data_IF_078139401967
#
_entry.id   IF_078139401967
#
_cell.length_a   1.000
_cell.length_b   1.000
_cell.length_c   1.000
_cell.angle_alpha   90.00
_cell.angle_beta   90.00
_cell.angle_gamma   90.00
#
_symmetry.space_group_name_H-M   'P 1'
#
loop_
_entity.id
_entity.type
_entity.pdbx_description
1 polymer ?
#
# COMPACT_ATOMS: atom_id res chain seq x y z
N UNK A 1 34.83 12.71 -20.91
CA UNK A 1 34.62 11.42 -20.70
C UNK A 1 33.58 11.73 -19.19
N UNK A 2 33.98 12.55 -18.15
CA UNK A 2 33.12 12.74 -17.22
C UNK A 2 31.74 13.17 -17.50
N UNK A 3 31.50 13.90 -18.26
CA UNK A 3 30.50 14.76 -18.65
C UNK A 3 29.97 13.60 -19.35
N UNK A 4 29.86 13.28 -20.12
CA UNK A 4 28.91 11.82 -20.64
C UNK A 4 28.37 10.72 -19.80
N UNK A 5 29.57 10.44 -18.82
CA UNK A 5 29.48 9.32 -17.54
C UNK A 5 28.52 9.74 -16.71
N UNK A 6 28.19 11.20 -16.61
CA UNK A 6 27.29 12.10 -15.39
C UNK A 6 26.01 11.92 -16.25
N UNK A 7 25.96 11.95 -17.38
CA UNK A 7 24.25 12.02 -18.55
C UNK A 7 24.01 10.80 -18.37
N UNK A 8 25.11 9.77 -18.74
CA UNK A 8 24.22 8.06 -18.72
C UNK A 8 23.92 7.77 -17.31
N UNK A 9 24.79 8.26 -15.98
CA UNK A 9 24.34 8.10 -14.31
C UNK A 9 22.77 8.65 -14.15
N UNK A 10 22.80 9.91 -15.08
CA UNK A 10 21.45 10.62 -14.48
C UNK A 10 20.16 10.07 -15.38
N UNK A 11 20.25 9.51 -16.58
CA UNK A 11 19.11 9.02 -17.19
C UNK A 11 18.88 7.80 -16.47
N UNK A 12 19.68 6.67 -16.20
CA UNK A 12 19.44 5.25 -16.11
C UNK A 12 18.96 5.82 -14.42
N UNK A 13 19.50 6.18 -13.72
CA UNK A 13 18.50 7.01 -12.64
C UNK A 13 17.07 7.42 -12.87
N UNK A 14 16.83 8.04 -14.03
CA UNK A 14 15.74 8.47 -13.70
C UNK A 14 14.66 7.22 -14.37
N UNK A 15 14.98 6.30 -15.35
CA UNK A 15 14.87 5.29 -15.27
C UNK A 15 14.34 3.88 -14.71
N UNK A 16 15.08 3.86 -14.20
CA UNK A 16 15.12 3.22 -12.51
C UNK A 16 13.64 3.56 -11.28
N UNK A 17 13.55 5.49 -11.04
CA UNK A 17 12.70 6.23 -10.21
C UNK A 17 11.23 6.28 -11.27
N UNK A 18 11.30 6.12 -12.57
CA UNK A 18 10.13 5.49 -13.38
C UNK A 18 9.52 4.30 -12.87
N UNK A 19 9.97 3.07 -13.12
CA UNK A 19 9.92 1.57 -12.74
C UNK A 19 9.63 2.14 -11.63
N UNK A 20 10.48 2.47 -10.51
CA UNK A 20 9.79 2.36 -9.10
C UNK A 20 8.61 3.02 -8.57
N UNK A 21 8.26 4.04 -9.56
CA UNK A 21 6.96 4.82 -9.00
C UNK A 21 5.71 3.62 -10.30
N UNK A 22 6.02 3.39 -11.03
CA UNK A 22 4.90 2.57 -11.73
C UNK A 22 4.78 1.29 -10.79
N UNK A 23 5.53 0.63 -10.50
CA UNK A 23 5.54 -0.70 -9.30
C UNK A 23 4.99 -0.62 -8.15
N UNK A 24 5.40 0.86 -7.59
CA UNK A 24 4.76 1.11 -6.55
C UNK A 24 3.43 1.80 -6.55
N UNK A 25 2.25 2.11 -7.67
CA UNK A 25 1.54 2.53 -7.96
C UNK A 25 0.65 0.89 -7.82
N UNK A 26 0.89 0.19 -8.89
CA UNK A 26 0.40 -1.49 -8.77
C UNK A 26 0.61 -2.29 -7.73
N UNK A 27 1.37 -1.76 -7.18
CA UNK A 27 1.59 -2.76 -5.45
C UNK A 27 0.23 -2.21 -4.65
N UNK A 28 0.12 -0.84 -4.37
CA UNK A 28 -0.76 -0.21 -3.59
C UNK A 28 -2.18 -0.35 -3.87
N UNK A 29 -2.52 -0.29 -5.60
CA UNK A 29 -3.87 -1.01 -5.92
C UNK A 29 -3.95 -2.19 -5.51
N UNK A 30 -2.72 -3.43 -5.75
CA UNK A 30 -3.31 -4.04 -4.86
C UNK A 30 -3.58 -4.75 -3.92
N UNK A 31 -2.63 -3.82 -2.93
CA UNK A 31 -3.43 -3.58 -1.23
C UNK A 31 -4.29 -3.45 -1.06
N UNK A 32 -5.03 -2.46 -1.65
CA UNK A 32 -6.28 -1.51 -1.59
C UNK A 32 -7.13 -2.24 -2.22
N UNK A 33 -7.12 -3.51 -3.30
CA UNK A 33 -8.35 -4.19 -3.69
C UNK A 33 -7.79 -5.71 -2.42
N UNK A 34 -6.98 -6.08 -2.40
CA UNK A 34 -6.99 -7.79 -1.72
C UNK A 34 -7.48 -7.35 -0.58
N UNK A 35 -7.97 -6.15 0.09
CA UNK A 35 -8.81 -5.99 1.51
C UNK A 35 -10.12 -5.76 1.12
N UNK A 36 -10.36 -5.06 0.46
CA UNK A 36 -11.28 -5.49 -0.12
C UNK A 36 -11.83 -6.83 -0.36
N UNK A 37 -11.45 -7.45 -0.92
CA UNK A 37 -12.13 -8.74 -1.37
C UNK A 37 -11.82 -9.87 0.14
N UNK A 38 -11.21 -9.35 1.14
CA UNK A 38 -11.10 -9.80 2.30
C UNK A 38 -12.52 -9.25 3.08
N UNK A 39 -12.70 -8.04 2.91
CA UNK A 39 -14.09 -7.47 2.75
C UNK A 39 -15.56 -8.15 2.77
N UNK A 40 -14.91 -8.64 1.64
CA UNK A 40 -16.69 -9.30 0.69
C UNK A 40 -16.55 -10.76 1.14
N UNK A 41 -15.05 -11.49 1.48
CA UNK A 41 -15.49 -12.61 1.36
C UNK A 41 -16.03 -13.01 2.87
N UNK A 42 -15.77 -12.06 4.10
CA UNK A 42 -16.57 -11.74 5.39
C UNK A 42 -17.68 -11.63 5.50
N UNK A 43 -18.21 -10.91 4.40
CA UNK A 43 -19.32 -10.86 5.11
C UNK A 43 -20.26 -12.34 4.06
N UNK A 44 -19.79 -13.04 3.32
CA UNK A 44 -20.18 -14.70 3.29
C UNK A 44 -20.83 -15.12 4.14
N UNK A 45 -20.52 -14.72 5.42
CA UNK A 45 -20.52 -15.57 7.14
C UNK A 45 -21.73 -15.46 7.08
N UNK A 46 -23.16 -14.43 6.75
CA UNK A 46 -24.03 -14.17 6.60
C UNK A 46 -25.17 -15.03 5.83
N UNK A 47 -24.65 -15.55 4.57
CA UNK A 47 -25.46 -15.61 3.80
C UNK A 47 -25.82 -16.99 3.73
N UNK A 48 -27.10 -17.84 3.32
CA UNK A 48 -27.25 -19.18 2.56
C UNK A 48 -26.17 -19.96 2.30
N UNK A 49 -26.47 -21.22 2.51
CA UNK A 49 -25.17 -22.13 2.25
C UNK A 49 -24.77 -22.15 0.81
N UNK A 50 -25.61 -22.59 -0.29
CA UNK A 50 -25.58 -22.36 -1.18
C UNK A 50 -24.82 -21.27 -1.73
N UNK A 51 -25.01 -19.87 -1.57
CA UNK A 51 -24.63 -18.79 -1.89
C UNK A 51 -23.05 -18.74 -1.55
N UNK A 52 -22.99 -18.69 -0.22
CA UNK A 52 -21.84 -18.94 0.92
C UNK A 52 -21.02 -19.34 -0.35
N UNK A 53 -21.09 -20.70 -0.57
CA UNK A 53 -20.16 -21.60 -1.39
C UNK A 53 -19.51 -21.01 -2.84
N UNK A 54 -20.63 -20.60 -3.63
CA UNK A 54 -20.17 -20.15 -4.90
C UNK A 54 -19.27 -18.59 -4.45
N UNK A 55 -19.57 -18.05 -3.63
CA UNK A 55 -19.37 -16.61 -3.57
C UNK A 55 -17.81 -16.94 -3.62
N UNK A 56 -17.62 -17.54 -1.90
CA UNK A 56 -15.99 -18.18 -1.23
C UNK A 56 -15.27 -18.42 -2.64
N UNK A 57 -15.89 -19.36 -3.43
CA UNK A 57 -14.90 -20.02 -4.54
C UNK A 57 -14.47 -19.10 -5.30
N UNK A 58 -15.20 -18.04 -5.69
CA UNK A 58 -14.79 -16.96 -6.52
C UNK A 58 -14.00 -15.88 -5.98
N UNK A 59 -14.12 -15.52 -4.98
CA UNK A 59 -13.68 -14.36 -4.16
C UNK A 59 -12.03 -14.93 -3.98
N UNK A 60 -11.55 -16.23 -3.18
CA UNK A 60 -11.18 -17.22 -2.89
C UNK A 60 -9.73 -17.54 -4.54
N UNK A 61 -10.68 -17.13 -6.05
CA UNK A 61 -9.51 -17.09 -7.17
C UNK A 61 -9.26 -15.77 -7.18
N UNK A 62 -10.11 -15.01 -7.02
CA UNK A 62 -9.52 -13.52 -7.68
C UNK A 62 -8.62 -13.13 -6.35
N UNK A 63 -8.64 -13.49 -5.31
CA UNK A 63 -7.56 -13.37 -4.64
C UNK A 63 -6.00 -14.06 -4.46
N UNK A 64 -6.60 -15.28 -5.27
CA UNK A 64 -5.25 -15.85 -5.51
C UNK A 64 -4.60 -14.80 -6.76
N UNK A 65 -5.16 -14.89 -7.66
CA UNK A 65 -4.74 -14.06 -9.13
C UNK A 65 -3.93 -12.63 -8.71
N UNK A 66 -4.75 -11.54 -7.72
CA UNK A 66 -4.39 -10.80 -7.58
C UNK A 66 -2.91 -10.60 -6.93
N UNK A 67 -3.58 -11.41 -5.84
CA UNK A 67 -2.15 -11.22 -4.90
C UNK A 67 -0.85 -11.95 -5.76
N UNK A 68 -0.67 -13.23 -6.68
CA UNK A 68 0.25 -13.69 -6.42
C UNK A 68 1.15 -13.03 -8.62
N UNK A 69 0.09 -12.40 -9.07
CA UNK A 69 0.42 -12.02 -10.40
C UNK A 69 0.33 -10.31 -10.13
N UNK A 70 -0.09 -10.15 -9.38
CA UNK A 70 -0.20 -8.60 -9.09
C UNK A 70 0.79 -7.72 -8.07
N UNK A 71 -0.13 -8.05 -6.75
CA UNK A 71 0.71 -7.35 -5.41
C UNK A 71 2.10 -7.93 -5.39
N UNK A 72 2.15 -9.52 -5.16
CA UNK A 72 3.83 -9.74 -4.94
C UNK A 72 4.83 -9.17 -5.78
N UNK A 73 4.63 -9.81 -7.51
CA UNK A 73 5.31 -9.02 -8.27
C UNK A 73 5.79 -7.85 -7.94
N UNK A 74 4.76 -6.50 -7.79
CA UNK A 74 4.93 -5.39 -7.75
C UNK A 74 5.83 -5.00 -6.64
N UNK A 75 5.17 -5.72 -5.59
CA UNK A 75 6.40 -5.36 -4.32
C UNK A 75 7.58 -5.22 -4.57
N UNK A 76 7.89 -6.46 -5.02
CA UNK A 76 9.39 -6.91 -5.20
C UNK A 76 10.06 -6.25 -5.94
N UNK A 77 9.55 -5.94 -7.28
CA UNK A 77 10.06 -4.79 -8.13
C UNK A 77 10.09 -3.33 -8.13
N UNK A 78 9.52 -2.93 -7.24
CA UNK A 78 9.50 -1.63 -6.21
C UNK A 78 10.57 -1.73 -5.44
N UNK A 79 10.68 -2.53 -4.83
CA UNK A 79 11.38 -2.51 -3.50
C UNK A 79 13.16 -2.97 -4.31
N UNK A 80 13.36 -4.32 -5.95
CA UNK A 80 14.20 -3.95 -6.12
C UNK A 80 14.83 -2.57 -7.59
N UNK A 81 13.71 -1.57 -7.80
CA UNK A 81 14.39 0.09 -8.39
C UNK A 81 14.45 0.77 -7.24
N UNK A 82 13.67 0.42 -6.05
CA UNK A 82 14.38 1.48 -5.18
C UNK A 82 15.49 1.51 -4.31
N UNK A 83 16.05 -0.19 -4.53
CA UNK A 83 17.24 -0.07 -4.08
C UNK A 83 18.52 -0.05 -5.23
N UNK A 84 17.53 -0.36 -6.43
CA UNK A 84 18.93 0.01 -7.40
C UNK A 84 19.01 1.16 -7.58
N UNK A 85 18.13 2.68 -7.29
CA UNK A 85 18.32 4.13 -7.36
C UNK A 85 19.34 4.69 -6.35
N UNK A 86 19.71 3.48 -5.09
CA UNK A 86 20.52 3.71 -4.05
C UNK A 86 21.74 3.57 -4.43
N UNK A 87 21.53 2.68 -5.04
CA UNK A 87 23.22 2.18 -5.93
C UNK A 87 23.88 2.95 -6.60
N UNK A 88 22.90 3.89 -7.59
CA UNK A 88 23.11 4.71 -8.90
C UNK A 88 23.70 5.70 -8.25
N UNK A 89 22.68 6.24 -7.12
CA UNK A 89 22.54 7.91 -6.33
C UNK A 89 22.93 7.71 -4.34
N UNK A 90 24.51 6.67 -3.72
CA UNK A 90 24.65 6.75 -2.60
C UNK A 90 24.07 7.98 -1.90
N UNK A 91 24.57 8.90 -2.43
CA UNK A 91 24.45 10.58 -1.50
C UNK A 91 22.79 10.54 -0.84
N UNK A 92 21.50 10.21 -1.69
CA UNK A 92 20.75 9.33 -1.12
C UNK A 92 20.43 9.36 0.23
N UNK A 93 21.29 8.38 0.62
CA UNK A 93 21.38 7.68 1.90
C UNK A 93 21.49 8.37 3.24
N UNK A 94 22.51 9.90 2.79
CA UNK A 94 23.18 10.73 3.45
C UNK A 94 21.59 12.32 4.09
N UNK A 95 20.37 11.90 2.85
CA UNK A 95 19.31 12.75 3.65
C UNK A 95 18.16 12.17 4.17
N UNK A 96 18.04 12.88 5.39
CA UNK A 96 17.02 12.66 6.57
C UNK A 96 16.04 12.16 6.08
N UNK A 97 15.01 12.50 4.50
CA UNK A 97 14.00 12.19 4.39
C UNK A 97 14.02 10.73 3.80
N UNK A 98 15.05 10.10 3.63
CA UNK A 98 15.03 9.00 3.17
C UNK A 98 14.94 7.95 4.06
N UNK A 99 15.72 7.92 5.38
CA UNK A 99 15.52 7.07 6.36
C UNK A 99 13.96 7.11 7.03
N UNK A 100 13.72 8.16 6.72
CA UNK A 100 12.04 8.39 7.47
C UNK A 100 11.24 7.41 6.75
N UNK A 101 11.61 7.83 4.71
CA UNK A 101 10.31 6.96 4.00
C UNK A 101 10.83 5.62 3.94
N UNK A 102 12.29 4.81 4.14
CA UNK A 102 12.35 3.62 4.57
C UNK A 102 11.64 2.91 5.30
N UNK A 103 11.64 3.79 6.94
CA UNK A 103 10.85 3.36 8.14
C UNK A 103 9.47 3.37 7.58
N UNK A 104 8.67 4.29 7.05
CA UNK A 104 7.41 3.77 6.19
C UNK A 104 7.45 2.61 5.66
N UNK A 105 8.19 2.81 4.30
CA UNK A 105 8.48 1.35 3.09
C UNK A 105 8.53 0.22 4.13
N UNK A 106 9.52 -0.04 5.25
CA UNK A 106 9.52 -1.20 6.78
C UNK A 106 7.85 -1.49 7.34
N UNK A 107 6.90 -0.44 7.59
CA UNK A 107 5.65 -0.56 8.09
C UNK A 107 4.82 -1.13 7.21
N UNK A 108 4.92 -0.76 6.01
CA UNK A 108 4.68 -0.84 4.72
C UNK A 108 4.41 -2.75 4.18
N UNK A 109 6.07 -2.85 4.29
CA UNK A 109 5.98 -4.65 4.61
C UNK A 109 5.90 -5.44 5.24
N UNK A 110 5.30 -4.93 6.77
CA UNK A 110 5.08 -5.26 7.61
C UNK A 110 3.10 -5.55 7.96
N UNK A 111 2.69 -4.69 7.07
CA UNK A 111 1.67 -4.26 6.69
C UNK A 111 1.21 -5.40 5.41
N UNK A 112 1.82 -5.57 4.53
CA UNK A 112 2.04 -6.47 3.21
C UNK A 112 1.91 -7.70 3.91
N UNK A 113 3.25 -8.59 4.88
CA UNK A 113 2.94 -9.64 5.22
C UNK A 113 1.64 -9.93 6.11
N UNK A 114 1.11 -8.78 6.98
CA UNK A 114 -0.16 -8.95 8.02
C UNK A 114 -1.52 -9.35 6.06
N UNK A 115 -1.34 -8.57 5.68
CA UNK A 115 -2.48 -9.13 4.49
C UNK A 115 -2.04 -10.57 3.94
N UNK A 116 -0.57 -10.97 3.71
CA UNK A 116 -0.59 -12.16 3.19
C UNK A 116 -1.16 -13.43 4.60
N UNK A 117 -0.97 -12.90 5.35
CA UNK A 117 -1.75 -14.40 6.90
C UNK A 117 -2.92 -14.17 6.89
N UNK A 118 -3.80 -13.04 6.38
CA UNK A 118 -5.49 -13.18 6.12
C UNK A 118 -6.02 -13.73 4.88
N UNK A 119 -5.11 -13.21 3.73
CA UNK A 119 -5.34 -14.38 2.44
C UNK A 119 -4.88 -15.71 2.75
N UNK A 120 -4.25 -16.42 3.50
CA UNK A 120 -4.30 -17.51 4.09
C UNK A 120 -5.07 -18.16 4.79
N UNK A 121 -5.38 -17.47 5.56
CA UNK A 121 -6.76 -17.56 6.25
C UNK A 121 -7.74 -18.00 5.70
N UNK A 122 -8.25 -16.93 4.77
CA UNK A 122 -9.36 -17.20 3.96
C UNK A 122 -9.28 -17.98 3.27
N UNK A 123 -8.19 -18.26 2.22
CA UNK A 123 -7.89 -19.99 1.53
C UNK A 123 -8.39 -20.98 1.97
N UNK A 124 -8.43 -20.67 3.45
CA UNK A 124 -8.65 -22.20 4.63
C UNK A 124 -10.03 -22.04 4.66
N UNK A 125 -10.98 -21.19 4.30
CA UNK A 125 -12.41 -21.09 5.10
C UNK A 125 -12.06 -20.38 6.55
N UNK A 126 -11.42 -19.58 6.85
CA UNK A 126 -11.41 -19.09 8.18
C UNK A 126 -11.38 -17.47 8.03
N UNK A 127 -12.66 -17.64 8.54
CA UNK A 127 -13.23 -16.12 9.16
C UNK A 127 -12.95 -15.65 10.23
N UNK A 128 -11.76 -14.77 10.73
CA UNK A 128 -11.43 -14.64 11.90
C UNK A 128 -11.85 -12.86 12.38
N UNK A 129 -11.94 -11.92 10.87
CA UNK A 129 -11.82 -10.67 11.47
C UNK A 129 -13.47 -10.63 10.87
N UNK A 130 -13.93 -9.15 11.38
CA UNK A 130 -15.63 -8.89 10.82
C UNK A 130 -14.96 -8.08 9.74
N UNK A 131 -16.05 -7.41 8.82
CA UNK A 131 -15.98 -6.74 8.10
C UNK A 131 -15.24 -5.21 8.17
N UNK A 132 -15.59 -4.47 9.55
CA UNK A 132 -15.81 -3.45 9.85
C UNK A 132 -13.99 -3.52 10.39
N UNK A 133 -13.59 -4.38 10.87
CA UNK A 133 -12.24 -4.52 11.25
C UNK A 133 -11.47 -4.46 9.90
N UNK A 134 -12.20 -4.97 9.01
CA UNK A 134 -10.92 -4.98 7.67
C UNK A 134 -10.84 -3.65 6.78
N UNK A 135 -12.06 -3.00 7.02
CA UNK A 135 -12.13 -1.89 6.86
C UNK A 135 -11.37 -0.83 7.78
N UNK A 136 -11.27 -0.66 8.25
CA UNK A 136 -10.60 0.09 9.12
C UNK A 136 -8.88 -0.34 9.02
N UNK A 137 -8.61 -1.58 8.74
CA UNK A 137 -7.72 -2.04 8.16
C UNK A 137 -7.04 -1.66 7.03
N UNK A 138 -7.95 -1.44 5.91
CA UNK A 138 -7.53 -0.99 4.58
C UNK A 138 -7.02 0.62 4.73
N UNK A 139 -7.64 1.21 6.23
CA UNK A 139 -7.13 2.96 5.93
C UNK A 139 -5.59 2.84 5.93
N UNK A 140 -4.97 2.05 6.94
CA UNK A 140 -3.76 1.90 7.46
C UNK A 140 -2.89 1.99 5.83
N UNK A 141 -3.27 1.33 4.83
CA UNK A 141 -2.47 1.76 3.38
C UNK A 141 -2.54 2.86 3.12
N UNK A 142 -3.65 3.11 3.46
CA UNK A 142 -3.96 5.10 2.62
C UNK A 142 -3.30 6.01 3.54
N UNK A 143 -3.31 5.68 5.15
CA UNK A 143 -2.32 6.35 5.99
C UNK A 143 -1.07 6.39 5.42
N UNK A 144 -0.28 5.41 5.29
CA UNK A 144 0.96 4.89 4.99
C UNK A 144 1.20 5.38 2.99
N UNK A 145 0.38 5.72 2.28
CA UNK A 145 0.71 5.77 0.76
C UNK A 145 0.89 7.43 1.25
N UNK A 146 -0.04 7.96 1.68
CA UNK A 146 -0.01 9.57 2.53
C UNK A 146 1.16 10.14 2.39
N UNK A 147 1.64 9.41 3.73
CA UNK A 147 2.39 9.85 4.87
C UNK A 147 4.11 9.14 3.61
N UNK A 148 4.21 8.43 2.59
CA UNK A 148 5.00 8.14 1.96
C UNK A 148 5.74 9.38 0.56
N UNK A 149 4.42 9.37 -0.02
CA UNK A 149 4.36 10.55 -0.60
C UNK A 149 4.64 12.18 0.15
N UNK A 150 3.89 12.29 0.88
CA UNK A 150 4.03 13.71 1.29
C UNK A 150 5.99 14.09 2.26
N UNK A 151 6.28 12.65 2.32
CA UNK A 151 8.07 12.57 2.68
C UNK A 151 8.66 13.17 1.39
N UNK A 152 8.42 12.03 0.54
CA UNK A 152 9.60 12.53 -1.09
C UNK A 152 9.21 13.82 -1.87
N UNK A 153 7.66 14.49 -1.91
CA UNK A 153 7.19 15.47 -2.23
C UNK A 153 8.11 16.83 -1.53
N UNK A 154 7.85 16.91 -0.55
CA UNK A 154 8.27 17.78 0.46
C UNK A 154 9.63 18.08 0.81
N UNK A 155 10.79 17.16 0.48
CA UNK A 155 12.35 16.65 0.76
C UNK A 155 12.42 17.85 1.91
N UNK A 156 12.84 19.29 1.23
CA UNK A 156 13.93 20.02 1.87
C UNK A 156 12.94 21.40 2.65
N UNK A 157 11.74 21.28 2.19
CA UNK A 157 10.76 22.63 2.34
C UNK A 157 10.01 22.37 3.72
N UNK A 158 10.10 21.37 4.03
CA UNK A 158 9.63 21.30 5.38
C UNK A 158 10.35 21.42 6.99
N UNK A 159 10.16 22.75 7.36
CA UNK A 159 10.17 23.08 8.69
C UNK A 159 9.31 21.78 9.07
N UNK A 160 9.66 20.85 10.16
CA UNK A 160 8.64 19.67 10.35
C UNK A 160 7.34 20.19 11.07
N UNK A 161 7.20 21.57 11.51
CA UNK A 161 5.27 21.35 11.69
C UNK A 161 4.41 21.32 10.32
N UNK A 162 5.06 21.96 9.47
CA UNK A 162 3.88 22.28 8.62
C UNK A 162 3.58 20.37 7.69
N UNK A 163 4.91 19.83 7.97
CA UNK A 163 4.55 18.15 7.28
C UNK A 163 3.62 17.71 8.15
N UNK A 164 4.00 17.92 9.67
CA UNK A 164 3.01 16.88 10.52
C UNK A 164 1.67 17.32 10.60
N UNK A 165 1.91 18.89 10.58
CA UNK A 165 0.15 19.08 10.62
C UNK A 165 -0.15 19.25 9.38
N UNK A 166 0.48 19.08 8.03
CA UNK A 166 -0.13 18.28 6.78
C UNK A 166 -0.98 16.66 6.48
N UNK A 167 -0.12 15.87 7.26
CA UNK A 167 -0.59 14.17 7.64
C UNK A 167 -1.37 14.91 8.62
N UNK A 168 -1.31 15.08 9.63
CA UNK A 168 -2.48 15.15 11.09
C UNK A 168 -3.73 15.67 10.19
N UNK A 169 -3.47 17.06 9.09
CA UNK A 169 -4.71 17.23 8.50
C UNK A 169 -5.95 15.94 7.30
N UNK A 170 -4.66 15.35 6.70
CA UNK A 170 -5.16 14.33 5.85
C UNK A 170 -5.82 13.40 6.37
N UNK A 171 -5.17 12.89 8.36
CA UNK A 171 -5.70 11.51 8.57
C UNK A 171 -7.11 11.87 9.10
N UNK A 172 -7.25 13.17 10.07
CA UNK A 172 -8.16 13.73 10.28
C UNK A 172 -9.38 13.75 8.99
N UNK A 173 -9.74 14.08 7.84
CA UNK A 173 -10.20 14.15 6.63
C UNK A 173 -10.24 13.01 6.20
N UNK A 174 -9.61 11.87 6.55
CA UNK A 174 -10.25 10.10 5.75
C UNK A 174 -11.00 9.62 7.09
N UNK A 175 -10.02 10.23 8.25
CA UNK A 175 -10.87 9.62 9.72
C UNK A 175 -12.63 10.10 9.39
N UNK A 176 -12.84 11.40 9.30
CA UNK A 176 -14.13 11.88 9.09
C UNK A 176 -14.80 11.22 7.97
N UNK A 177 -14.03 11.20 7.25
CA UNK A 177 -14.83 10.71 5.39
C UNK A 177 -15.52 9.26 6.30
N UNK A 178 -14.84 8.36 7.14
CA UNK A 178 -15.27 7.17 6.78
C UNK A 178 -16.33 7.54 8.14
N UNK A 179 -16.34 8.00 8.76
CA UNK A 179 -17.00 8.56 10.00
C UNK A 179 -18.25 8.67 9.30
N UNK A 180 -18.25 9.91 8.42
CA UNK A 180 -20.15 10.13 8.02
C UNK A 180 -20.30 9.08 7.00
N UNK A 181 -19.35 8.02 6.11
CA UNK A 181 -20.01 7.38 5.12
C UNK A 181 -20.89 6.26 6.29
N UNK A 182 -19.63 5.85 7.43
CA UNK A 182 -20.81 5.04 7.73
C UNK A 182 -21.95 5.54 8.60
N UNK A 183 -21.83 6.35 8.85
CA UNK A 183 -23.29 6.92 9.51
C UNK A 183 -24.39 7.20 8.33
N UNK A 184 -24.11 7.42 7.10
CA UNK A 184 -25.15 7.59 6.04
C UNK A 184 -25.70 6.14 5.45
N UNK A 185 -24.18 5.35 5.67
CA UNK A 185 -24.76 3.55 5.32
C UNK A 185 -25.52 2.95 6.34
N UNK A 186 -25.74 3.10 7.44
CA UNK A 186 -26.49 2.65 8.74
C UNK A 186 -27.94 3.58 8.78
N UNK A 187 -28.13 4.30 8.66
CA UNK A 187 -28.94 5.57 8.11
C UNK A 187 -30.63 4.87 7.20
N UNK A 188 -30.18 3.87 6.20
CA UNK A 188 -31.19 2.68 5.69
C UNK A 188 -31.10 1.78 5.80
#
# INVERSE_FOLDING_TARGET
>A
MKICFNFVLMETFNIFKSLHIIFMVSWFAGLFYIVRLYVYFSETKSMNPDNKQILQTQYKIMQKRLWYIITWPSMLLTLFFGIAMLFVNPILLKMSYIHLKLTFVFILLVYHILCHFIFLQNQRNVINFTSNQLRIFNEIATLLLVAIVFIIVMKNSLSWLYGTMAFIAVSLFLFIGIRVYKKIRFRK
#
